data_IF_749206962223
#
_entry.id   IF_749206962223
#
_cell.length_a   1.000
_cell.length_b   1.000
_cell.length_c   1.000
_cell.angle_alpha   90.00
_cell.angle_beta   90.00
_cell.angle_gamma   90.00
#
_symmetry.space_group_name_H-M   'P 1'
#
loop_
_entity.id
_entity.type
_entity.pdbx_description
1 polymer ?
#
# COMPACT_ATOMS: atom_id res chain seq x y z
N UNK A 1 8.89 13.07 10.64
CA UNK A 1 9.37 11.48 11.16
C UNK A 1 10.61 11.88 11.90
N UNK A 2 11.73 12.09 12.18
CA UNK A 2 13.07 12.33 12.94
C UNK A 2 12.38 13.32 14.22
N UNK A 3 11.43 14.07 14.13
CA UNK A 3 10.66 15.03 15.21
C UNK A 3 9.82 14.12 16.17
N UNK A 4 9.42 13.17 15.87
CA UNK A 4 8.76 12.40 16.55
C UNK A 4 9.26 11.09 17.03
N UNK A 5 10.33 10.74 17.02
CA UNK A 5 11.37 9.73 17.63
C UNK A 5 11.62 8.81 17.05
N UNK A 6 11.15 8.64 15.50
CA UNK A 6 11.13 7.94 14.52
C UNK A 6 11.95 7.82 13.58
N UNK A 7 13.09 6.71 13.21
CA UNK A 7 14.15 6.98 12.05
C UNK A 7 13.50 6.34 11.07
N UNK A 8 13.61 6.89 10.10
CA UNK A 8 13.38 6.09 8.24
C UNK A 8 14.84 6.02 7.71
N UNK A 9 14.62 5.17 6.92
CA UNK A 9 15.34 4.87 5.64
C UNK A 9 14.68 4.54 4.40
N UNK A 10 15.11 5.40 2.90
CA UNK A 10 14.18 4.51 1.61
C UNK A 10 15.41 2.97 1.25
N UNK A 11 14.44 2.21 0.94
CA UNK A 11 14.53 0.92 -0.05
C UNK A 11 14.70 1.76 -1.71
N UNK A 12 15.10 1.96 -2.14
CA UNK A 12 15.25 2.06 -3.32
C UNK A 12 16.05 1.11 -4.59
N UNK A 13 15.42 0.94 -5.57
CA UNK A 13 15.25 -0.41 -6.21
C UNK A 13 14.81 -0.06 -8.04
N UNK A 14 15.79 -0.15 -9.24
CA UNK A 14 15.53 -0.22 -10.45
C UNK A 14 13.94 -0.31 -11.01
N UNK A 15 13.06 0.16 -10.58
CA UNK A 15 11.25 -0.18 -10.82
C UNK A 15 10.85 -0.12 -11.76
N UNK A 16 11.64 0.30 -13.04
CA UNK A 16 11.40 -0.17 -14.31
C UNK A 16 12.19 -1.00 -14.96
N UNK A 17 13.43 -1.84 -14.33
CA UNK A 17 13.70 -2.85 -15.07
C UNK A 17 13.86 -4.14 -13.65
N UNK A 18 13.53 -4.03 -12.42
CA UNK A 18 13.99 -5.09 -11.63
C UNK A 18 12.51 -6.18 -12.13
N UNK A 19 13.07 -7.38 -12.26
CA UNK A 19 11.93 -8.21 -11.47
C UNK A 19 11.43 -8.19 -10.28
N UNK A 20 10.09 -8.51 -9.99
CA UNK A 20 9.40 -8.18 -9.06
C UNK A 20 9.95 -8.84 -7.92
N UNK A 21 9.96 -10.17 -8.11
CA UNK A 21 11.15 -11.15 -7.15
C UNK A 21 12.71 -10.39 -6.92
N UNK A 22 13.48 -10.33 -7.51
CA UNK A 22 14.24 -9.33 -7.23
C UNK A 22 14.37 -8.47 -6.75
N UNK A 23 13.15 -7.48 -6.20
CA UNK A 23 12.93 -6.45 -5.59
C UNK A 23 12.39 -7.09 -4.19
N UNK A 24 11.53 -8.14 -4.23
CA UNK A 24 11.47 -8.58 -3.19
C UNK A 24 12.01 -9.57 -2.35
N UNK A 25 12.99 -10.12 -2.52
CA UNK A 25 14.01 -11.11 -2.10
C UNK A 25 15.10 -9.55 -1.47
N UNK A 26 15.25 -8.43 -2.39
CA UNK A 26 16.22 -7.75 -2.11
C UNK A 26 15.47 -6.88 -0.73
N UNK A 27 14.63 -6.60 -0.40
CA UNK A 27 14.28 -5.91 0.50
C UNK A 27 14.04 -6.93 1.61
N UNK A 28 13.75 -8.04 1.36
CA UNK A 28 13.65 -9.12 2.57
C UNK A 28 15.27 -9.01 3.21
N UNK A 29 15.75 -8.96 2.15
CA UNK A 29 17.63 -9.25 2.86
C UNK A 29 18.11 -8.00 3.21
N UNK A 30 17.27 -6.38 3.46
CA UNK A 30 17.42 -5.07 3.73
C UNK A 30 16.70 -5.40 5.07
N UNK A 31 15.48 -5.71 5.42
CA UNK A 31 15.30 -6.12 6.53
C UNK A 31 15.86 -7.34 7.34
N UNK A 32 16.25 -8.35 7.02
CA UNK A 32 17.06 -8.89 7.90
C UNK A 32 18.66 -8.61 8.59
N UNK A 33 18.93 -7.21 7.75
CA UNK A 33 20.50 -7.20 7.70
C UNK A 33 20.33 -5.31 9.03
N UNK A 34 19.08 -4.97 9.30
CA UNK A 34 18.61 -4.04 10.29
C UNK A 34 18.97 -4.30 11.66
N UNK A 35 18.97 -5.33 11.49
CA UNK A 35 19.26 -5.89 13.40
C UNK A 35 18.22 -6.73 13.96
N UNK A 36 18.37 -6.52 15.72
CA UNK A 36 16.97 -7.26 16.28
C UNK A 36 16.28 -6.05 16.34
N UNK A 37 16.03 -4.98 15.89
CA UNK A 37 15.12 -4.07 16.29
C UNK A 37 13.88 -4.15 15.10
N UNK A 38 12.92 -4.44 15.87
CA UNK A 38 11.75 -4.59 14.68
C UNK A 38 11.98 -3.17 14.11
N UNK A 39 11.75 -3.33 12.43
CA UNK A 39 11.50 -2.50 11.44
C UNK A 39 10.62 -2.46 10.70
N UNK A 40 9.66 -1.68 10.68
CA UNK A 40 8.74 -0.80 10.35
C UNK A 40 8.27 -0.56 8.63
N UNK A 41 7.98 -1.10 7.97
CA UNK A 41 7.88 -0.94 6.68
C UNK A 41 6.43 -0.47 6.16
N UNK A 42 6.58 0.93 5.11
CA UNK A 42 5.69 1.47 4.36
C UNK A 42 6.31 1.20 3.04
N UNK A 43 5.10 1.22 2.31
CA UNK A 43 5.23 0.92 0.90
C UNK A 43 4.01 2.19 0.44
N UNK A 44 4.36 2.94 -0.77
CA UNK A 44 3.89 3.77 -1.39
C UNK A 44 3.27 3.00 -2.58
N UNK A 45 1.95 3.21 -3.23
CA UNK A 45 1.78 2.65 -4.82
C UNK A 45 2.54 1.17 -5.23
N UNK A 46 3.14 0.91 -6.34
CA UNK A 46 4.01 -0.05 -6.63
C UNK A 46 4.55 -0.88 -5.64
N UNK A 47 5.74 -0.27 -4.37
CA UNK A 47 5.76 -0.28 -3.36
C UNK A 47 5.03 -0.48 -2.53
N UNK A 48 4.11 -0.88 -2.03
CA UNK A 48 3.09 -2.02 -1.60
C UNK A 48 2.93 -2.97 -2.07
N UNK A 49 2.80 -3.31 -3.12
CA UNK A 49 2.38 -4.72 -3.94
C UNK A 49 3.75 -5.57 -3.96
N UNK A 50 4.93 -4.50 -3.88
CA UNK A 50 6.51 -5.10 -3.54
C UNK A 50 6.81 -5.95 -2.27
N UNK A 51 6.02 -5.13 -1.04
CA UNK A 51 6.06 -5.51 0.26
C UNK A 51 4.79 -6.70 0.19
N UNK A 52 4.02 -6.50 -0.56
CA UNK A 52 2.79 -8.00 0.27
C UNK A 52 3.58 -8.73 -0.69
N UNK A 53 4.03 -8.68 -2.02
CA UNK A 53 5.14 -9.90 -2.55
C UNK A 53 6.22 -10.57 -1.88
N UNK A 54 6.48 -9.62 -1.37
CA UNK A 54 8.32 -10.30 -0.20
C UNK A 54 7.45 -10.61 0.83
N UNK A 55 6.40 -10.49 1.52
CA UNK A 55 5.69 -11.36 2.66
C UNK A 55 4.92 -12.99 2.36
N UNK A 56 4.60 -12.77 0.71
CA UNK A 56 4.17 -13.83 0.71
C UNK A 56 5.14 -14.89 0.96
N UNK A 57 7.12 -14.71 0.13
CA UNK A 57 7.75 -15.15 -0.19
C UNK A 57 8.88 -15.97 1.30
N UNK A 58 9.04 -14.62 1.62
CA UNK A 58 9.87 -14.55 2.76
C UNK A 58 9.19 -14.02 4.28
N UNK A 59 9.75 -14.48 5.26
CA UNK A 59 9.65 -14.24 6.68
C UNK A 59 10.36 -13.82 7.49
N UNK A 60 11.05 -12.51 7.39
CA UNK A 60 11.86 -11.67 8.14
C UNK A 60 11.70 -11.68 9.70
N UNK A 61 12.40 -12.14 10.31
CA UNK A 61 12.27 -11.98 11.94
C UNK A 61 12.04 -10.32 12.54
N UNK A 62 13.08 -9.96 11.92
CA UNK A 62 12.61 -8.57 12.29
C UNK A 62 11.76 -7.45 11.61
N UNK A 63 11.21 -7.82 11.07
CA UNK A 63 9.61 -7.32 10.66
C UNK A 63 8.38 -7.05 11.61
N UNK A 64 8.78 -5.84 11.66
CA UNK A 64 7.58 -5.16 12.58
C UNK A 64 5.94 -5.11 11.93
N UNK A 65 5.58 -4.07 11.95
CA UNK A 65 3.95 -3.87 11.54
C UNK A 65 4.57 -3.05 9.62
N UNK A 66 3.46 -3.40 9.30
CA UNK A 66 3.78 -3.07 7.42
C UNK A 66 2.36 -1.87 7.81
N UNK A 67 2.48 -0.95 6.63
CA UNK A 67 1.75 0.28 6.20
C UNK A 67 1.65 0.19 4.68
N UNK A 68 0.56 -0.19 3.75
CA UNK A 68 0.77 0.14 2.38
C UNK A 68 -0.70 1.50 2.00
N UNK A 69 0.10 2.54 1.13
CA UNK A 69 -0.78 3.36 0.96
C UNK A 69 -0.97 3.72 -0.57
N UNK A 70 -1.95 3.70 -1.00
CA UNK A 70 -2.81 3.61 -2.94
C UNK A 70 -2.23 2.51 -3.29
N UNK A 71 -1.43 1.48 -2.62
CA UNK A 71 -1.58 0.21 -3.75
C UNK A 71 -2.32 -0.57 -4.48
N UNK A 72 -2.43 -0.22 -5.19
CA UNK A 72 -3.40 -1.75 -6.53
C UNK A 72 -3.35 -3.08 -6.19
N UNK A 73 -3.46 -3.59 -4.46
CA UNK A 73 -3.63 -4.59 -4.33
C UNK A 73 -4.82 -5.79 -4.93
N UNK A 74 -5.69 -5.49 -5.42
CA UNK A 74 -6.79 -6.36 -5.75
C UNK A 74 -7.07 -6.15 -7.24
N UNK A 75 -5.76 -5.81 -8.09
CA UNK A 75 -6.08 -4.98 -9.63
C UNK A 75 -5.62 -3.84 -9.77
N UNK A 76 -5.56 -3.22 -10.98
CA UNK A 76 -5.58 -1.53 -11.49
C UNK A 76 -5.55 -1.69 -12.57
N UNK A 77 -7.14 -0.95 -12.74
CA UNK A 77 -7.67 -0.56 -13.83
C UNK A 77 -6.86 0.76 -15.05
N UNK A 78 -6.50 1.14 -14.09
CA UNK A 78 -5.68 2.21 -14.59
C UNK A 78 -3.93 2.13 -15.42
N UNK A 79 -3.25 0.42 -14.46
CA UNK A 79 -2.51 -0.06 -15.10
C UNK A 79 -3.10 -1.04 -16.99
N UNK A 80 -4.12 -1.43 -16.78
CA UNK A 80 -4.75 -2.25 -17.45
C UNK A 80 -4.89 -1.38 -19.09
N UNK A 81 -5.40 -0.24 -18.58
CA UNK A 81 -5.56 0.69 -19.80
C UNK A 81 -4.25 0.97 -20.45
N UNK A 82 -3.08 1.15 -19.78
CA UNK A 82 -1.90 1.69 -19.87
C UNK A 82 -1.16 0.67 -20.34
N UNK A 83 -1.18 -0.83 -20.19
CA UNK A 83 -0.30 -1.76 -20.83
C UNK A 83 -1.34 -1.92 -22.18
N UNK A 84 -2.62 -1.70 -22.30
CA UNK A 84 -2.82 -1.77 -24.05
C UNK A 84 -2.33 -0.99 -25.23
N UNK A 85 -1.48 0.11 -24.70
CA UNK A 85 -1.21 1.37 -25.40
C UNK A 85 0.52 1.01 -25.62
N UNK A 86 1.09 0.51 -26.27
CA UNK A 86 2.34 -0.21 -26.44
C UNK A 86 3.78 0.73 -26.19
N UNK A 87 3.41 1.74 -26.59
CA UNK A 87 4.10 2.51 -26.06
C UNK A 87 4.54 3.06 -24.45
N UNK A 88 3.36 3.15 -23.64
CA UNK A 88 3.19 3.03 -22.75
C UNK A 88 3.17 2.25 -21.69
N UNK A 89 3.56 0.73 -21.98
CA UNK A 89 3.76 0.01 -21.19
C UNK A 89 4.80 -0.27 -20.90
N UNK A 90 6.05 0.29 -21.51
CA UNK A 90 7.43 0.72 -20.91
C UNK A 90 7.24 0.94 -19.70
N UNK A 91 6.52 2.33 -19.30
CA UNK A 91 6.91 3.32 -18.38
C UNK A 91 5.78 2.53 -16.89
N UNK A 92 5.33 1.42 -17.24
CA UNK A 92 5.13 0.68 -16.04
C UNK A 92 5.93 -0.30 -15.35
N UNK A 93 7.22 -0.54 -16.27
CA UNK A 93 8.21 -1.29 -15.88
C UNK A 93 7.72 -3.06 -16.36
N UNK A 94 8.29 -3.43 -15.01
CA UNK A 94 8.45 -5.06 -15.34
C UNK A 94 7.87 -5.94 -13.92
N UNK A 95 7.55 -4.99 -12.70
CA UNK A 95 7.28 -5.24 -11.39
C UNK A 95 5.63 -5.11 -11.31
N UNK A 96 5.10 -4.26 -11.89
CA UNK A 96 4.04 -4.02 -11.98
C UNK A 96 3.03 -4.81 -12.68
N UNK A 97 3.11 -5.10 -13.76
CA UNK A 97 2.58 -6.21 -14.88
C UNK A 97 3.06 -7.57 -14.29
N UNK A 98 3.84 -7.87 -13.75
CA UNK A 98 4.27 -9.64 -13.05
C UNK A 98 3.29 -9.43 -11.39
N UNK A 99 3.22 -7.99 -11.07
CA UNK A 99 2.11 -8.60 -9.72
C UNK A 99 0.76 -8.50 -10.32
N UNK A 100 -0.17 -8.06 -11.30
CA UNK A 100 -0.91 -7.68 -12.03
C UNK A 100 -1.60 -9.42 -12.47
N UNK A 101 -0.36 -10.49 -13.17
CA UNK A 101 -0.87 -11.96 -13.27
C UNK A 101 -0.54 -12.45 -11.91
N UNK A 102 -0.48 -12.25 -11.19
CA UNK A 102 -0.27 -13.05 -9.42
C UNK A 102 -1.77 -13.20 -8.81
N UNK A 103 -2.15 -14.18 -8.21
CA UNK A 103 -3.06 -14.04 -7.59
C UNK A 103 -2.76 -13.59 -6.14
N UNK A 104 -3.82 -13.03 -5.79
CA UNK A 104 -3.34 -12.54 -4.63
C UNK A 104 -3.27 -13.41 -3.33
N UNK A 105 -2.17 -12.50 -2.64
CA UNK A 105 -0.58 -13.22 -1.78
C UNK A 105 -1.74 -13.76 -0.68
N UNK A 106 -1.65 -15.11 -0.24
CA UNK A 106 -1.79 -15.27 1.24
C UNK A 106 -0.51 -15.50 1.85
N UNK A 107 -0.99 -14.36 3.14
CA UNK A 107 0.04 -14.17 4.07
C UNK A 107 -0.53 -14.59 5.53
N UNK A 108 0.35 -14.91 6.43
CA UNK A 108 0.28 -15.39 7.46
C UNK A 108 -0.35 -14.29 8.50
N UNK A 109 -1.77 -15.01 9.10
CA UNK A 109 -2.75 -14.11 9.86
C UNK A 109 -1.85 -13.38 10.71
N UNK A 110 -0.74 -13.63 11.51
CA UNK A 110 -0.28 -12.57 12.75
C UNK A 110 0.35 -11.41 11.68
N UNK A 111 0.84 -11.02 10.98
CA UNK A 111 1.72 -10.05 10.05
C UNK A 111 0.52 -9.02 9.89
N UNK A 112 0.31 -8.13 10.72
CA UNK A 112 0.02 -6.53 10.82
C UNK A 112 0.01 -5.78 9.49
N UNK A 113 -0.97 -5.61 8.59
CA UNK A 113 -0.74 -4.86 7.27
C UNK A 113 -1.90 -3.67 7.53
N UNK A 114 -1.75 -2.39 7.38
CA UNK A 114 -2.57 -1.65 7.06
C UNK A 114 -2.60 -1.09 6.30
N UNK A 115 -4.11 -0.63 5.48
CA UNK A 115 -4.40 0.12 4.51
C UNK A 115 -4.87 0.97 4.23
N UNK A 116 -4.32 2.65 3.26
CA UNK A 116 -4.66 3.58 3.47
C UNK A 116 -4.66 4.21 2.26
N UNK A 117 -6.29 4.13 1.40
CA UNK A 117 -6.87 4.41 0.35
C UNK A 117 -6.95 6.04 0.57
N UNK A 118 -6.91 6.44 -0.94
CA UNK A 118 -7.25 7.86 -1.03
C UNK A 118 -8.60 8.00 -1.62
N UNK A 119 -9.28 9.04 -1.64
CA UNK A 119 -10.59 9.38 -2.49
C UNK A 119 -10.67 10.42 -3.36
N UNK A 120 -9.66 11.28 -3.52
CA UNK A 120 -9.28 12.19 -4.12
C UNK A 120 -8.84 12.45 -5.73
N UNK A 121 -9.95 12.27 -6.62
CA UNK A 121 -9.85 11.71 -8.11
C UNK A 121 -9.15 13.03 -8.89
N UNK A 122 -7.59 13.31 -8.45
CA UNK A 122 -6.67 14.46 -9.32
C UNK A 122 -5.34 13.51 -9.38
N UNK A 123 -5.39 13.69 -10.72
CA UNK A 123 -4.15 12.79 -11.11
C UNK A 123 -4.64 12.01 -12.79
N UNK A 124 -3.59 11.28 -13.36
CA UNK A 124 -3.24 10.91 -14.63
C UNK A 124 -4.82 9.46 -14.43
N UNK A 125 -5.13 9.32 -13.56
CA UNK A 125 -6.74 8.42 -13.36
C UNK A 125 -7.67 8.86 -13.85
N UNK A 126 -7.97 10.60 -14.46
CA UNK A 126 -9.15 11.31 -14.77
C UNK A 126 -8.58 10.88 -16.81
N UNK A 127 -7.77 10.47 -17.08
CA UNK A 127 -7.36 9.92 -18.09
C UNK A 127 -7.68 8.53 -18.41
N UNK A 128 -8.13 7.60 -17.61
CA UNK A 128 -8.68 6.24 -17.70
C UNK A 128 -10.28 6.82 -17.85
N UNK A 129 -10.57 6.31 -18.99
CA UNK A 129 -12.65 6.38 -19.24
C UNK A 129 -13.25 5.12 -17.85
N UNK A 130 -14.20 5.68 -17.45
CA UNK A 130 -14.68 4.73 -16.52
C UNK A 130 -14.17 4.28 -15.57
N UNK A 131 -13.31 5.51 -15.00
CA UNK A 131 -12.24 4.69 -13.83
C UNK A 131 -13.56 4.96 -12.33
N UNK A 132 -13.32 3.81 -12.03
CA UNK A 132 -14.63 3.54 -10.69
C UNK A 132 -13.93 4.39 -9.74
N UNK A 133 -15.03 4.96 -8.57
CA UNK A 133 -15.47 5.67 -7.38
C UNK A 133 -15.51 5.22 -6.49
N UNK A 134 -15.12 5.90 -4.99
CA UNK A 134 -13.78 6.16 -4.86
C UNK A 134 -12.63 5.97 -5.40
N UNK A 135 -11.86 6.69 -5.67
CA UNK A 135 -10.11 6.99 -6.29
C UNK A 135 -9.34 7.78 -5.89
N UNK A 136 -8.37 7.55 -5.70
CA UNK A 136 -7.27 8.66 -5.19
C UNK A 136 -5.97 9.45 -7.21
N UNK A 137 -7.16 8.98 -7.90
CA UNK A 137 -6.80 9.88 -9.35
C UNK A 137 -5.41 8.80 -9.95
N UNK A 138 -5.17 7.46 -9.38
CA UNK A 138 -4.62 6.59 -9.87
C UNK A 138 -4.95 5.26 -9.71
N UNK A 139 -5.71 4.97 -8.58
CA UNK A 139 -5.93 3.92 -7.84
C UNK A 139 -7.31 3.92 -7.23
N UNK A 140 -8.42 3.23 -7.24
CA UNK A 140 -9.86 2.70 -6.60
C UNK A 140 -9.60 2.34 -5.08
N UNK A 141 -10.36 2.76 -4.06
CA UNK A 141 -10.74 2.36 -3.13
C UNK A 141 -10.65 0.88 -3.21
N UNK A 142 -11.75 0.30 -4.20
CA UNK A 142 -11.65 -1.32 -4.45
C UNK A 142 -10.61 -1.68 -4.42
N UNK A 143 -9.84 -1.18 -5.32
CA UNK A 143 -8.44 -2.02 -5.74
C UNK A 143 -7.20 -1.93 -4.46
N UNK A 144 -7.96 -0.95 -3.57
CA UNK A 144 -6.89 -1.24 -2.23
C UNK A 144 -7.45 -2.33 -1.05
N UNK A 145 -8.22 -2.85 -1.39
CA UNK A 145 -9.06 -3.60 -0.57
C UNK A 145 -8.47 -5.29 -0.30
N UNK A 146 -7.68 -5.28 0.00
CA UNK A 146 -7.07 -6.83 0.21
C UNK A 146 -7.55 -7.53 1.31
N UNK A 147 -8.23 -8.54 1.33
CA UNK A 147 -8.96 -9.83 2.31
C UNK A 147 -7.34 -9.99 3.65
N UNK A 148 -6.38 -9.88 3.62
CA UNK A 148 -5.41 -9.78 4.12
C UNK A 148 -5.08 -8.59 5.20
N UNK A 149 -5.53 -7.98 4.94
CA UNK A 149 -5.39 -6.36 5.51
C UNK A 149 -6.00 -6.47 7.00
N UNK A 150 -5.50 -6.01 8.01
CA UNK A 150 -5.91 -6.20 9.52
C UNK A 150 -6.50 -4.98 10.02
N UNK A 151 -6.27 -3.85 8.82
CA UNK A 151 -7.50 -2.64 9.02
C UNK A 151 -7.35 -1.85 7.98
N UNK A 152 -8.25 -1.13 7.42
CA UNK A 152 -8.29 -0.02 6.10
C UNK A 152 -9.01 1.06 6.90
N UNK A 153 -8.61 2.11 6.23
CA UNK A 153 -9.07 3.32 5.93
C UNK A 153 -9.20 4.10 4.41
N UNK A 154 -9.78 5.03 4.75
CA UNK A 154 -9.94 5.96 3.18
C UNK A 154 -9.53 7.68 4.15
N UNK A 155 -8.61 8.24 3.34
CA UNK A 155 -8.44 9.32 3.55
C UNK A 155 -8.86 10.15 2.60
N UNK A 156 -8.79 11.90 2.65
CA UNK A 156 -9.37 12.81 1.65
C UNK A 156 -7.60 13.23 0.87
N UNK A 157 -7.57 11.98 0.36
CA UNK A 157 -6.12 12.69 -0.41
C UNK A 157 -6.05 12.10 -1.94
N UNK A 158 -4.88 12.66 -2.76
CA UNK A 158 -4.93 11.59 -3.55
C UNK A 158 -3.68 11.07 -3.70
N UNK A 159 -3.59 10.42 -5.18
CA UNK A 159 -2.19 9.43 -5.28
C UNK A 159 -0.93 9.82 -4.49
N UNK A 160 -0.49 10.68 -4.91
CA UNK A 160 1.00 11.66 -4.95
C UNK A 160 0.84 12.19 -3.07
N UNK A 161 -0.41 13.09 -2.84
CA UNK A 161 -0.52 13.97 -1.84
C UNK A 161 -0.23 12.72 -0.33
N UNK A 162 -0.42 11.80 -1.06
CA UNK A 162 0.09 10.98 0.51
C UNK A 162 1.46 10.39 0.94
N UNK A 163 2.13 11.00 0.30
CA UNK A 163 3.94 10.79 0.76
C UNK A 163 4.05 12.09 1.28
N UNK A 164 3.43 13.31 1.63
CA UNK A 164 3.73 14.53 2.20
C UNK A 164 2.79 14.78 3.37
N UNK A 165 0.68 14.01 3.10
CA UNK A 165 0.08 14.67 3.91
C UNK A 165 0.23 14.13 5.30
N UNK A 166 0.08 15.33 6.32
CA UNK A 166 0.04 15.28 7.77
C UNK A 166 -0.54 14.11 8.29
N UNK A 167 -2.05 13.55 7.56
CA UNK A 167 -3.18 12.82 7.92
C UNK A 167 -2.52 11.53 7.88
N UNK A 168 -2.17 11.67 6.40
CA UNK A 168 -1.24 10.16 6.07
C UNK A 168 -0.43 9.22 7.21
N UNK A 169 0.36 10.99 7.35
CA UNK A 169 1.79 10.32 8.26
C UNK A 169 1.17 10.27 9.59
N UNK A 170 0.26 11.07 10.25
CA UNK A 170 -0.34 10.43 11.57
C UNK A 170 -1.22 8.65 11.40
N UNK A 171 -1.45 8.58 10.59
CA UNK A 171 -2.54 7.35 10.20
C UNK A 171 -1.33 6.29 10.55
N UNK A 172 -0.33 6.50 9.47
CA UNK A 172 0.79 5.30 9.45
C UNK A 172 1.53 5.13 10.74
N UNK A 173 2.03 6.31 11.48
CA UNK A 173 2.70 6.45 12.58
C UNK A 173 1.67 5.75 13.52
N UNK A 174 0.06 6.16 13.90
CA UNK A 174 -0.57 5.38 14.68
C UNK A 174 -0.50 3.91 14.44
N UNK A 175 -0.63 3.28 13.19
CA UNK A 175 -1.04 2.11 12.72
C UNK A 175 0.29 1.12 13.33
N UNK A 176 1.15 1.95 12.83
CA UNK A 176 2.73 1.23 13.43
C UNK A 176 3.13 1.19 14.89
N UNK A 177 2.42 1.66 15.81
CA UNK A 177 2.41 1.84 17.17
C UNK A 177 1.57 1.07 17.41
N UNK A 178 0.15 0.95 17.21
CA UNK A 178 -1.19 -0.02 17.91
C UNK A 178 -1.75 -1.08 16.67
N UNK A 179 -1.21 -1.09 15.51
CA UNK A 179 -1.99 -1.93 15.12
C UNK A 179 -3.16 -1.70 14.29
N UNK A 180 -3.64 -0.57 14.06
CA UNK A 180 -5.00 0.05 14.09
C UNK A 180 -4.93 1.50 13.89
N UNK A 181 -5.73 1.86 12.89
CA UNK A 181 -5.90 2.89 12.58
C UNK A 181 -6.73 4.34 13.15
N UNK A 182 -6.34 5.37 13.48
CA UNK A 182 -6.86 6.06 14.76
C UNK A 182 -8.56 6.74 13.80
N UNK A 183 -9.65 6.11 14.76
CA UNK A 183 -10.71 6.72 14.15
C UNK A 183 -11.38 7.26 15.40
N UNK A 184 -12.45 8.78 15.18
CA UNK A 184 -12.87 9.80 15.83
C UNK A 184 -13.57 8.13 17.11
N UNK A 185 -13.60 8.52 18.31
CA UNK A 185 -14.53 8.09 19.17
C UNK A 185 -16.22 7.90 18.93
N UNK A 186 -16.70 6.87 18.48
CA UNK A 186 -17.89 6.64 18.20
C UNK A 186 -19.00 7.80 19.68
N UNK A 187 -19.79 8.58 18.57
CA UNK A 187 -20.93 9.69 19.52
C UNK A 187 -21.68 8.84 20.48
N UNK A 188 -21.34 8.51 21.82
CA UNK A 188 -22.33 7.89 22.51
C UNK A 188 -23.49 8.01 21.91
N UNK A 189 -24.36 7.34 21.92
CA UNK A 189 -25.46 7.69 21.16
C UNK A 189 -26.01 7.03 20.01
N UNK A 190 -25.74 6.90 18.63
CA UNK A 190 -26.10 6.57 17.58
C UNK A 190 -26.79 4.91 18.04
N UNK A 191 -28.19 4.34 17.84
CA UNK A 191 -28.71 3.25 17.99
C UNK A 191 -27.96 2.62 16.61
N UNK A 192 -27.71 1.03 17.33
CA UNK A 192 -27.44 0.26 16.05
C UNK A 192 -28.12 0.20 15.34
N UNK A 193 -27.64 -0.15 14.22
CA UNK A 193 -28.44 -0.58 12.83
C UNK A 193 -28.52 -2.25 13.00
N UNK A 194 -29.67 -2.53 12.98
CA UNK A 194 -29.69 -3.51 13.33
C UNK A 194 -29.73 -4.32 11.66
N UNK A 195 -29.09 -6.12 11.61
CA UNK A 195 -29.31 -6.19 10.46
C UNK A 195 -29.98 -7.06 10.18
N UNK A 196 -30.54 -6.27 8.84
CA UNK A 196 -31.68 -7.18 8.06
C UNK A 196 -31.16 -7.63 6.55
#
# INVERSE_FOLDING_TARGET
MASLGWSSRSYSYPSLRAALDEVADGLAAAIASAGERPLHVVGHSLGGCVVLHMLARHRPAALGRVVVLGSPLCGSASARVILRVPLLRHALGRALPAWLEQPLPCIEPHREVGVIAGDRPIGLGRLVPGMAQPNDGMVTVAETRWPGARDHIVLPVTHMQMLWSSACLRQTLHFLDHGLFERPAAAPGAPGAAHR
#
